data_IF_386378043744
#
_entry.id   IF_386378043744
#
_cell.length_a   1.000
_cell.length_b   1.000
_cell.length_c   1.000
_cell.angle_alpha   90.00
_cell.angle_beta   90.00
_cell.angle_gamma   90.00
#
_symmetry.space_group_name_H-M   'P 1'
#
loop_
_entity.id
_entity.type
_entity.pdbx_description
1 polymer ?
#
# COMPACT_ATOMS: atom_id res chain seq x y z
N UNK A 1 -13.16 -23.88 -7.57
CA UNK A 1 -12.03 -23.19 -6.92
C UNK A 1 -12.82 -22.68 -5.36
N UNK A 2 -12.37 -22.74 -4.33
CA UNK A 2 -13.55 -22.21 -3.14
C UNK A 2 -13.34 -20.32 -3.51
N UNK A 3 -14.07 -19.46 -2.95
CA UNK A 3 -14.47 -18.20 -3.28
C UNK A 3 -13.15 -17.51 -2.80
N UNK A 4 -12.74 -16.96 -3.26
CA UNK A 4 -11.42 -16.23 -3.17
C UNK A 4 -12.28 -15.40 -2.26
N UNK A 5 -11.47 -14.82 -1.09
CA UNK A 5 -11.97 -13.56 -0.14
C UNK A 5 -11.79 -12.19 -0.83
N UNK A 6 -12.16 -11.32 -0.54
CA UNK A 6 -11.51 -9.44 -0.77
C UNK A 6 -10.35 -9.60 0.34
N UNK A 7 -9.34 -10.15 -0.99
CA UNK A 7 -7.88 -9.65 -0.38
C UNK A 7 -7.47 -8.10 0.16
N UNK A 8 -8.09 -7.13 -0.55
CA UNK A 8 -7.84 -6.11 -0.59
C UNK A 8 -8.46 -5.33 0.83
N UNK A 9 -7.58 -5.21 2.05
CA UNK A 9 -8.70 -4.73 3.46
C UNK A 9 -9.25 -3.36 3.42
N UNK A 10 -9.01 -2.45 2.91
CA UNK A 10 -9.05 -1.00 2.35
C UNK A 10 -10.58 -1.02 1.75
N UNK A 11 -10.57 -1.80 0.41
CA UNK A 11 -11.70 -1.91 -0.63
C UNK A 11 -12.86 -2.47 0.71
N UNK A 12 -12.30 -4.02 1.07
CA UNK A 12 -13.29 -4.78 1.66
C UNK A 12 -14.47 -3.43 3.01
N UNK A 13 -13.57 -3.04 3.65
CA UNK A 13 -13.59 -1.75 4.81
C UNK A 13 -14.56 -1.08 3.66
N UNK A 14 -14.45 -0.40 3.06
CA UNK A 14 -15.65 0.57 2.28
C UNK A 14 -16.71 -0.28 1.84
N UNK A 15 -16.83 -1.48 1.02
CA UNK A 15 -17.46 -2.20 1.18
C UNK A 15 -18.49 -2.60 2.13
N UNK A 16 -18.07 -2.38 3.06
CA UNK A 16 -18.98 -2.76 4.39
C UNK A 16 -19.18 -1.30 4.62
N UNK A 17 -19.30 -0.03 3.85
CA UNK A 17 -19.69 1.12 4.91
C UNK A 17 -18.90 1.72 5.99
N UNK A 18 -18.01 1.32 6.40
CA UNK A 18 -16.88 1.15 7.27
C UNK A 18 -15.93 2.64 7.08
N UNK A 19 -15.27 3.15 7.73
CA UNK A 19 -14.00 4.29 7.81
C UNK A 19 -12.65 3.55 7.52
N UNK A 20 -11.91 3.64 6.51
CA UNK A 20 -10.54 3.08 5.85
C UNK A 20 -9.47 4.17 6.80
N UNK A 21 -8.82 3.62 6.92
CA UNK A 21 -8.00 5.19 7.81
C UNK A 21 -6.39 4.42 6.95
N UNK A 22 -5.73 5.25 6.67
CA UNK A 22 -4.58 5.13 6.26
C UNK A 22 -3.51 6.54 6.32
N UNK A 23 -2.32 6.05 6.18
CA UNK A 23 -1.22 6.93 6.01
C UNK A 23 -0.19 7.39 5.18
N UNK A 24 0.48 8.29 4.54
CA UNK A 24 1.89 8.28 3.62
C UNK A 24 3.02 7.56 4.48
N UNK A 25 4.06 6.77 3.69
CA UNK A 25 4.88 6.29 3.67
C UNK A 25 5.89 6.70 2.95
N UNK A 26 7.35 7.20 3.53
CA UNK A 26 8.48 6.80 2.34
C UNK A 26 8.65 5.60 1.86
N UNK A 27 8.86 5.24 1.05
CA UNK A 27 9.86 4.03 0.13
C UNK A 27 11.07 3.34 0.33
N UNK A 28 11.64 2.87 1.87
CA UNK A 28 12.14 2.31 2.02
C UNK A 28 11.39 1.04 3.30
N UNK A 29 12.81 0.04 3.42
CA UNK A 29 12.40 -0.86 4.59
C UNK A 29 12.17 -0.65 6.10
N UNK A 30 12.82 -0.04 6.50
CA UNK A 30 12.33 0.32 7.99
C UNK A 30 10.67 0.90 8.15
N UNK A 31 10.20 1.86 7.41
CA UNK A 31 9.25 2.44 7.29
C UNK A 31 8.00 1.45 6.53
N UNK A 32 8.17 0.38 6.00
CA UNK A 32 7.73 -0.87 5.84
C UNK A 32 7.13 -1.78 6.57
N UNK A 33 8.36 -1.74 7.51
CA UNK A 33 7.69 -2.87 8.68
C UNK A 33 7.09 -2.13 9.86
N UNK A 34 7.55 -0.47 10.16
CA UNK A 34 6.32 0.06 11.02
C UNK A 34 5.27 0.17 10.03
N UNK A 35 5.05 0.30 9.41
CA UNK A 35 3.66 0.38 8.69
C UNK A 35 3.20 -1.36 8.77
N UNK A 36 3.91 -2.24 8.27
CA UNK A 36 3.45 -3.26 8.26
C UNK A 36 2.74 -3.84 10.28
N UNK A 37 3.19 -3.44 11.05
CA UNK A 37 2.84 -4.03 12.15
C UNK A 37 1.77 -2.79 12.76
N UNK A 38 1.26 -1.53 12.08
CA UNK A 38 0.51 -0.63 12.92
C UNK A 38 -0.86 -1.43 12.56
N UNK A 39 -1.64 -0.88 13.27
CA UNK A 39 -3.25 -0.73 13.20
C UNK A 39 -4.47 -0.14 12.22
N UNK A 40 -3.44 0.46 11.08
CA UNK A 40 -3.94 0.90 10.06
C UNK A 40 -4.48 -0.36 8.87
N UNK A 41 -5.84 0.64 8.17
CA UNK A 41 -6.25 -0.40 7.09
C UNK A 41 -5.51 -0.47 6.18
N UNK A 42 -4.92 0.14 5.93
CA UNK A 42 -3.39 0.55 4.33
C UNK A 42 -2.43 1.42 4.63
N UNK A 43 -1.40 1.70 4.02
CA UNK A 43 -0.65 2.48 3.83
C UNK A 43 -0.22 2.86 2.61
N UNK A 44 0.12 4.19 2.50
CA UNK A 44 0.29 4.68 1.06
C UNK A 44 1.57 4.96 0.48
N UNK A 45 2.49 4.51 -0.22
CA UNK A 45 4.00 4.35 -0.47
C UNK A 45 4.03 5.96 -1.34
N UNK A 46 4.81 7.00 -0.79
CA UNK A 46 4.72 8.16 -1.47
C UNK A 46 5.42 7.97 -2.80
N UNK A 47 5.39 8.07 -3.92
CA UNK A 47 6.67 8.37 -4.88
C UNK A 47 5.86 9.79 -5.64
N UNK A 48 4.82 10.06 -5.60
CA UNK A 48 4.80 11.58 -5.91
C UNK A 48 5.37 12.83 -5.90
N UNK A 49 5.99 13.06 -4.90
CA UNK A 49 6.22 13.83 -3.66
C UNK A 49 7.71 13.42 -3.54
N UNK A 50 8.02 12.42 -3.88
CA UNK A 50 9.49 11.54 -3.51
C UNK A 50 9.95 10.66 -4.29
N UNK A 51 10.92 10.72 -4.31
CA UNK A 51 11.61 9.99 -5.61
C UNK A 51 10.41 8.63 -6.08
N UNK A 52 10.64 8.73 -7.59
CA UNK A 52 9.88 7.69 -8.31
C UNK A 52 10.72 6.16 -8.65
N UNK A 53 10.66 5.17 -7.38
CA UNK A 53 11.96 4.09 -7.18
C UNK A 53 10.98 2.86 -6.84
N UNK A 54 10.85 2.23 -8.21
CA UNK A 54 10.12 1.14 -8.27
C UNK A 54 11.23 -0.54 -7.52
N UNK A 55 12.88 -0.34 -7.91
CA UNK A 55 13.30 -1.24 -6.94
C UNK A 55 13.13 -0.82 -5.50
N UNK A 56 12.97 0.15 -5.06
CA UNK A 56 12.92 0.77 -3.78
C UNK A 56 11.15 -0.31 -3.03
N UNK A 57 10.22 0.10 -4.00
CA UNK A 57 8.92 0.23 -3.82
C UNK A 57 8.79 -1.93 -3.93
N UNK A 58 9.55 -2.64 -4.03
CA UNK A 58 9.51 -3.88 -4.26
C UNK A 58 10.28 -4.51 -3.05
N UNK A 59 11.45 -3.72 -2.56
CA UNK A 59 11.86 -4.11 -1.44
C UNK A 59 11.39 -3.97 0.05
N UNK A 60 10.40 -2.72 -0.07
CA UNK A 60 9.50 -2.41 0.88
C UNK A 60 8.19 -3.30 1.00
N UNK A 61 7.69 -3.73 0.10
CA UNK A 61 6.59 -4.44 0.09
C UNK A 61 6.99 -6.03 0.34
N UNK A 62 7.99 -6.13 0.23
CA UNK A 62 8.78 -7.61 1.05
C UNK A 62 9.02 -7.67 2.04
N UNK A 63 9.08 -6.34 2.39
CA UNK A 63 9.67 -6.35 4.20
C UNK A 63 8.09 -5.82 4.77
N UNK A 64 6.82 -5.68 4.07
CA UNK A 64 5.55 -5.34 4.46
C UNK A 64 4.88 -6.80 4.76
N UNK A 65 5.74 -8.22 4.73
CA UNK A 65 5.21 -9.69 4.67
C UNK A 65 5.16 -9.91 6.38
N UNK A 66 4.38 -10.03 7.25
CA UNK A 66 4.71 -10.97 8.27
C UNK A 66 4.53 -12.40 7.93
N UNK A 67 5.53 -13.18 8.44
CA UNK A 67 5.33 -14.91 7.76
C UNK A 67 4.22 -15.44 9.26
N UNK A 68 4.90 -14.85 10.50
CA UNK A 68 4.03 -15.67 11.35
C UNK A 68 2.40 -14.58 11.28
N UNK A 69 2.01 -13.72 11.37
CA UNK A 69 0.96 -13.22 10.81
C UNK A 69 0.51 -14.00 9.65
N UNK A 70 0.70 -14.06 8.62
CA UNK A 70 0.37 -14.98 7.76
C UNK A 70 -0.49 -16.17 8.31
N UNK A 71 0.42 -16.94 9.22
CA UNK A 71 -0.44 -18.18 9.23
C UNK A 71 -1.03 -18.14 10.49
N UNK A 72 -0.84 -17.28 11.39
CA UNK A 72 -2.01 -17.44 12.57
C UNK A 72 -3.58 -16.55 11.88
N UNK A 73 -3.40 -15.63 11.01
CA UNK A 73 -4.68 -15.53 10.81
C UNK A 73 -5.24 -16.29 9.39
N UNK A 74 -4.51 -17.48 8.81
CA UNK A 74 -4.96 -18.42 7.79
C UNK A 74 -5.19 -17.20 6.59
N UNK A 75 -4.18 -16.39 6.20
CA UNK A 75 -5.38 -15.31 5.08
C UNK A 75 -4.22 -15.04 4.54
N UNK A 76 -4.06 -14.68 2.96
CA UNK A 76 -3.09 -14.23 2.09
C UNK A 76 -3.28 -12.08 2.21
N UNK A 77 -4.45 -12.02 2.83
CA UNK A 77 -4.89 -10.64 2.68
C UNK A 77 -3.68 -9.84 3.71
N UNK A 78 -3.19 -8.92 3.57
CA UNK A 78 -2.37 -7.64 4.15
C UNK A 78 -3.13 -7.77 5.59
N UNK A 79 -2.35 -7.26 6.67
CA UNK A 79 -3.24 -6.73 7.34
C UNK A 79 -3.49 -5.17 7.01
N UNK A 80 -2.60 -4.36 6.71
CA UNK A 80 -1.75 -3.34 6.34
C UNK A 80 -2.12 -3.55 4.67
N UNK A 81 -3.05 -3.06 3.97
CA UNK A 81 -3.16 -3.03 2.37
C UNK A 81 -1.98 -2.05 2.08
N UNK A 82 -0.66 -2.56 1.25
CA UNK A 82 0.02 -1.77 0.68
C UNK A 82 -0.85 -0.93 -1.03
N UNK A 83 -0.81 0.35 -0.93
CA UNK A 83 -1.10 1.59 -2.18
C UNK A 83 0.00 2.17 -2.30
N UNK A 84 0.25 2.63 -3.62
CA UNK A 84 1.19 3.65 -4.06
C UNK A 84 0.73 4.77 -4.85
N UNK A 85 0.72 5.86 -4.36
CA UNK A 85 0.91 7.30 -4.93
C UNK A 85 1.96 7.51 -6.17
N UNK A 86 1.63 7.32 -7.30
CA UNK A 86 2.33 7.69 -8.38
C UNK A 86 2.33 9.03 -8.68
N UNK A 87 3.30 9.69 -9.25
CA UNK A 87 2.90 10.85 -9.98
C UNK A 87 1.88 10.45 -11.40
N UNK A 88 1.17 11.89 -11.34
CA UNK A 88 0.20 12.20 -12.23
C UNK A 88 0.94 11.41 -13.61
N UNK A 89 -0.26 10.43 -14.32
CA UNK A 89 -0.30 9.88 -15.39
C UNK A 89 -0.53 10.94 -16.78
N UNK A 90 0.10 10.97 -17.68
CA UNK A 90 0.12 11.71 -19.01
C UNK A 90 -1.45 11.32 -19.53
N UNK A 91 -2.03 10.64 -19.58
CA UNK A 91 -3.41 10.50 -19.62
C UNK A 91 -4.25 10.97 -18.68
N UNK A 92 -3.76 11.73 -17.93
CA UNK A 92 -4.78 12.85 -16.59
C UNK A 92 -4.62 14.27 -17.53
N UNK A 93 -4.06 14.21 -18.78
CA UNK A 93 -3.87 15.80 -19.04
C UNK A 93 -3.01 16.28 -18.72
N UNK A 94 -2.44 16.16 -17.17
CA UNK A 94 -2.00 16.91 -16.52
C UNK A 94 -0.48 17.72 -16.98
N UNK A 95 -0.53 18.61 -17.93
CA UNK A 95 0.28 19.03 -18.39
C UNK A 95 0.80 20.30 -17.53
N UNK A 96 -0.25 20.89 -17.10
CA UNK A 96 -0.08 21.89 -16.59
C UNK A 96 0.96 21.79 -15.18
N UNK A 97 1.02 20.68 -14.82
CA UNK A 97 1.99 20.00 -13.74
C UNK A 97 3.52 19.92 -14.19
N UNK A 98 4.52 20.90 -14.48
CA UNK A 98 5.89 20.56 -14.36
C UNK A 98 6.19 19.54 -13.14
N UNK A 99 6.49 18.57 -12.91
CA UNK A 99 7.31 17.80 -12.47
C UNK A 99 8.38 17.13 -12.97
N UNK A 100 9.84 17.03 -12.35
CA UNK A 100 10.84 16.42 -12.66
C UNK A 100 10.56 15.37 -11.34
N UNK A 101 10.65 13.90 -12.67
CA UNK A 101 10.54 12.77 -11.93
C UNK A 101 12.17 11.61 -11.98
#
# INVERSE_FOLDING_TARGET
MADIPRLNGVIKTLEEGKIAFASFTPVDVESAIAMASSSLDGTVFEMEHAPLDFPGLRQALQYMLDRREIVSRGTLAPKVTPMVRIPPSGGEMNQWIAKQV
#
